data_IF_149379124402
#
_entry.id   IF_149379124402
#
_cell.length_a   1.000
_cell.length_b   1.000
_cell.length_c   1.000
_cell.angle_alpha   90.00
_cell.angle_beta   90.00
_cell.angle_gamma   90.00
#
_symmetry.space_group_name_H-M   'P 1'
#
loop_
_entity.id
_entity.type
_entity.pdbx_description
1 polymer ?
#
# COMPACT_ATOMS: atom_id res chain seq x y z
N UNK A 1 -5.52 21.07 10.35
CA UNK A 1 -4.44 20.33 10.09
C UNK A 1 -4.92 18.20 10.69
N UNK A 2 -5.83 18.32 11.75
CA UNK A 2 -6.31 17.02 11.79
C UNK A 2 -7.05 16.65 10.55
N UNK A 3 -7.92 16.95 9.61
CA UNK A 3 -8.65 16.52 8.22
C UNK A 3 -7.97 15.93 7.39
N UNK A 4 -6.66 17.19 7.03
CA UNK A 4 -5.60 16.91 6.41
C UNK A 4 -4.64 15.54 6.49
N UNK A 5 -4.52 15.11 8.07
CA UNK A 5 -3.78 14.33 8.43
C UNK A 5 -4.61 13.36 8.42
N UNK A 6 -6.06 12.69 9.03
CA UNK A 6 -7.14 12.15 8.73
C UNK A 6 -7.36 11.53 6.87
N UNK A 7 -7.22 12.41 6.38
CA UNK A 7 -7.85 12.35 5.05
C UNK A 7 -6.11 11.61 4.08
N UNK A 8 -4.72 11.70 4.28
CA UNK A 8 -3.64 11.36 4.29
C UNK A 8 -3.02 10.13 4.65
N UNK A 9 -3.57 9.98 5.67
CA UNK A 9 -3.47 8.62 6.13
C UNK A 9 -4.95 7.61 5.17
N UNK A 10 -6.07 8.11 5.67
CA UNK A 10 -7.01 6.78 5.05
C UNK A 10 -6.44 6.89 3.41
N UNK A 11 -5.70 7.77 2.34
CA UNK A 11 -5.29 7.43 0.89
C UNK A 11 -4.03 6.63 0.94
N UNK A 12 -3.22 7.14 1.65
CA UNK A 12 -1.48 6.42 1.94
C UNK A 12 -2.28 4.77 2.71
N UNK A 13 -3.06 4.55 3.36
CA UNK A 13 -3.52 3.44 4.02
C UNK A 13 -3.93 2.56 3.21
N UNK A 14 -5.10 2.93 2.61
CA UNK A 14 -5.40 1.96 1.25
C UNK A 14 -4.52 1.66 0.34
N UNK A 15 -3.50 2.35 -0.06
CA UNK A 15 -2.40 2.53 -1.23
C UNK A 15 -1.56 1.29 -0.68
N UNK A 16 -1.13 0.96 1.13
CA UNK A 16 -0.23 0.35 1.52
C UNK A 16 -1.40 -1.17 1.59
N UNK A 17 -2.33 -0.76 1.25
CA UNK A 17 -3.35 -2.31 1.99
C UNK A 17 -3.16 -3.13 0.61
N UNK A 18 -3.97 -1.87 -0.26
CA UNK A 18 -3.39 -2.70 -1.89
C UNK A 18 -2.03 -3.30 -1.81
N UNK A 19 -0.64 -2.87 -1.86
CA UNK A 19 0.02 -3.27 -2.06
C UNK A 19 0.76 -4.20 -1.40
N UNK A 20 0.32 -4.96 0.62
CA UNK A 20 0.08 -5.46 0.96
C UNK A 20 -0.57 -7.20 0.41
N UNK A 21 -1.67 -6.50 -0.40
CA UNK A 21 -2.60 -7.50 -0.94
C UNK A 21 -1.68 -8.23 -2.78
N UNK A 22 -0.82 -7.02 -3.20
CA UNK A 22 -0.45 -7.43 -4.32
C UNK A 22 1.09 -8.05 -3.69
N UNK A 23 1.62 -8.06 -2.80
CA UNK A 23 2.86 -8.88 -2.35
C UNK A 23 2.46 -9.73 -2.05
N UNK A 24 1.38 -10.30 -1.63
CA UNK A 24 0.98 -12.00 -1.31
C UNK A 24 0.28 -12.28 -2.90
N UNK A 25 0.43 -11.91 -3.26
CA UNK A 25 -0.41 -11.99 -5.03
C UNK A 25 0.92 -12.20 -5.50
N UNK A 26 2.15 -11.99 -5.34
CA UNK A 26 3.42 -11.75 -6.13
C UNK A 26 2.95 -10.66 -7.27
N UNK A 27 2.53 -9.48 -7.54
CA UNK A 27 2.08 -8.55 -8.09
C UNK A 27 1.01 -9.01 -9.14
N UNK A 28 0.41 -9.94 -8.99
CA UNK A 28 -0.61 -10.11 -9.82
C UNK A 28 -2.13 -8.92 -9.50
N UNK A 29 -2.67 -8.58 -10.41
CA UNK A 29 -3.55 -7.46 -9.94
C UNK A 29 -5.03 -8.23 -10.40
N UNK A 30 -4.97 -8.78 -11.70
CA UNK A 30 -6.58 -9.51 -12.48
C UNK A 30 -6.83 -10.15 -12.11
N UNK A 31 -7.91 -10.24 -11.38
CA UNK A 31 -9.24 -10.98 -11.01
C UNK A 31 -9.26 -12.61 -11.58
N UNK A 32 -8.50 -12.81 -10.45
CA UNK A 32 -8.54 -14.58 -10.86
C UNK A 32 -8.36 -15.10 -8.94
N UNK A 33 -9.16 -16.16 -9.10
CA UNK A 33 -9.31 -17.27 -8.30
C UNK A 33 -7.94 -17.55 -7.53
N UNK A 34 -7.63 -17.58 -6.07
CA UNK A 34 -6.30 -17.96 -5.67
C UNK A 34 -5.95 -19.38 -6.60
N UNK A 35 -6.69 -20.06 -6.60
CA UNK A 35 -6.65 -21.68 -7.11
C UNK A 35 -5.66 -21.49 -8.55
N UNK A 36 -6.71 -20.43 -9.29
CA UNK A 36 -5.56 -19.95 -10.49
C UNK A 36 -4.71 -19.62 -10.56
N UNK A 37 -3.83 -18.73 -9.72
CA UNK A 37 -3.18 -17.88 -9.14
C UNK A 37 -1.21 -19.03 -9.28
N UNK A 38 -1.88 -20.27 -8.56
CA UNK A 38 -0.52 -21.09 -8.61
C UNK A 38 -0.44 -21.78 -9.71
N UNK A 39 -1.10 -22.04 -10.81
CA UNK A 39 -0.88 -22.20 -12.11
C UNK A 39 -0.16 -21.17 -13.14
N UNK A 40 -0.73 -19.79 -12.93
CA UNK A 40 -0.51 -18.90 -13.84
C UNK A 40 0.83 -18.11 -13.25
N UNK A 41 1.74 -18.51 -11.91
CA UNK A 41 3.03 -17.79 -11.45
C UNK A 41 3.79 -18.31 -12.66
N UNK A 42 3.35 -19.14 -13.45
CA UNK A 42 4.98 -19.64 -14.27
C UNK A 42 4.66 -19.44 -15.44
N UNK A 43 3.96 -19.09 -16.21
CA UNK A 43 3.25 -18.94 -17.18
C UNK A 43 3.82 -17.18 -17.56
N UNK A 44 4.72 -17.57 -18.83
CA UNK A 44 5.08 -16.18 -19.26
C UNK A 44 4.61 -15.24 -19.64
N UNK A 45 3.57 -15.82 -20.09
CA UNK A 45 2.55 -14.50 -20.57
C UNK A 45 1.75 -13.76 -19.58
N UNK A 46 2.17 -13.77 -18.61
CA UNK A 46 1.99 -12.85 -17.09
C UNK A 46 3.16 -12.47 -16.21
N UNK A 47 4.49 -12.20 -17.33
CA UNK A 47 5.87 -11.42 -16.74
C UNK A 47 5.52 -10.19 -16.57
N UNK A 48 4.70 -9.50 -17.57
CA UNK A 48 5.05 -7.78 -17.14
C UNK A 48 3.89 -8.04 -16.52
N UNK A 49 2.50 -8.07 -15.79
CA UNK A 49 2.16 -7.99 -14.75
C UNK A 49 2.71 -8.05 -13.53
N UNK A 50 2.85 -9.10 -13.24
CA UNK A 50 3.99 -9.26 -12.04
C UNK A 50 5.22 -8.35 -11.75
N UNK A 51 5.62 -8.00 -13.41
CA UNK A 51 6.97 -6.52 -12.95
C UNK A 51 6.43 -6.02 -12.62
N UNK A 52 4.73 -5.54 -13.14
CA UNK A 52 4.44 -3.90 -12.79
C UNK A 52 3.60 -4.26 -11.54
N UNK A 53 3.09 -5.06 -11.12
CA UNK A 53 3.11 -4.93 -9.65
C UNK A 53 3.93 -5.49 -8.92
N UNK A 54 5.05 -6.03 -8.67
CA UNK A 54 6.33 -5.63 -7.82
C UNK A 54 6.81 -4.32 -7.94
N UNK A 55 6.69 -3.67 -9.22
CA UNK A 55 7.47 -2.69 -9.36
C UNK A 55 6.38 -1.54 -8.16
N UNK A 56 5.02 -1.74 -8.29
CA UNK A 56 4.22 -0.94 -7.73
C UNK A 56 4.47 -0.97 -5.99
N UNK A 57 4.28 -2.58 -6.15
CA UNK A 57 4.92 -2.71 -4.24
C UNK A 57 5.85 -2.09 -4.24
N UNK A 58 7.27 -2.11 -4.67
CA UNK A 58 8.43 -1.49 -4.12
C UNK A 58 8.27 0.14 -4.14
N UNK A 59 7.32 0.57 -5.03
CA UNK A 59 7.21 2.43 -4.44
C UNK A 59 6.24 2.53 -4.05
N UNK A 60 5.28 1.64 -3.50
CA UNK A 60 4.69 1.90 -2.32
C UNK A 60 5.10 1.62 -1.12
N UNK A 61 5.97 0.48 -1.04
CA UNK A 61 6.84 0.38 0.31
C UNK A 61 7.89 1.63 0.33
N UNK A 62 7.99 1.45 -0.41
CA UNK A 62 9.89 2.77 -0.32
C UNK A 62 9.26 4.19 -0.40
N UNK A 63 8.24 4.64 -1.27
CA UNK A 63 7.99 5.86 -1.14
C UNK A 63 6.82 6.65 -0.25
N UNK A 64 5.60 5.31 -0.26
CA UNK A 64 4.32 6.07 0.15
C UNK A 64 4.26 5.44 1.69
N UNK A 65 5.02 4.76 1.99
CA UNK A 65 5.44 4.22 3.85
C UNK A 65 6.27 5.34 4.62
N UNK A 66 7.00 6.11 3.65
CA UNK A 66 7.14 7.04 4.83
C UNK A 66 6.48 8.16 5.13
N UNK A 67 5.92 8.54 4.28
CA UNK A 67 4.27 9.34 3.85
C UNK A 67 3.53 9.10 5.01
N UNK A 68 2.85 7.75 4.91
CA UNK A 68 1.85 7.11 6.11
C UNK A 68 2.54 7.44 7.47
N UNK A 69 3.65 7.12 7.83
CA UNK A 69 4.49 7.04 9.11
C UNK A 69 4.58 9.24 8.91
N UNK A 70 4.96 10.02 8.48
CA UNK A 70 4.55 11.41 8.46
C UNK A 70 3.46 11.75 8.71
N UNK A 71 2.44 11.24 7.93
CA UNK A 71 1.13 11.62 8.42
C UNK A 71 0.27 11.15 10.40
N UNK A 72 1.26 10.17 10.38
CA UNK A 72 0.73 9.08 12.02
C UNK A 72 1.34 10.12 13.28
N UNK A 73 3.02 10.70 12.54
CA UNK A 73 3.22 11.72 13.47
C UNK A 73 2.91 12.76 13.67
N UNK A 74 2.17 13.00 12.51
CA UNK A 74 1.33 14.51 12.63
C UNK A 74 0.26 14.61 13.28
N UNK A 75 -0.08 13.24 13.49
CA UNK A 75 -1.53 13.08 14.00
C UNK A 75 -1.69 12.57 15.52
N UNK A 76 -0.48 12.25 16.07
CA UNK A 76 -0.11 12.37 17.12
C UNK A 76 0.62 13.65 17.54
N UNK A 77 1.05 14.57 17.17
CA UNK A 77 1.68 15.33 17.91
C UNK A 77 0.59 16.58 18.30
N UNK A 78 -0.52 16.37 17.01
CA UNK A 78 -1.47 17.39 16.93
C UNK A 78 -2.50 16.55 18.34
N UNK A 79 -2.72 15.46 18.39
CA UNK A 79 -3.78 14.54 19.55
C UNK A 79 -2.64 15.02 21.51
N UNK A 80 -1.37 15.32 21.01
CA UNK A 80 -0.17 15.62 22.69
C UNK A 80 -0.39 16.97 22.83
N UNK A 81 -0.80 17.54 21.70
CA UNK A 81 -0.75 19.22 22.01
C UNK A 81 -2.10 19.86 22.46
N UNK A 82 -2.97 19.17 21.82
CA UNK A 82 -4.65 19.73 22.13
C UNK A 82 -5.31 18.95 23.37
N UNK A 83 -4.27 17.92 24.23
CA UNK A 83 -4.63 17.41 25.46
C UNK A 83 -3.81 17.82 26.67
N UNK A 84 -2.55 18.84 25.95
CA UNK A 84 -1.64 19.75 27.40
C UNK A 84 -1.99 20.44 27.12
N UNK A 85 -2.69 21.50 26.18
CA UNK A 85 -3.02 23.16 26.35
C UNK A 85 -4.46 22.82 27.15
#
# INVERSE_FOLDING_TARGET
MEQVAYVGIMITGVMLLMAILMKQTNGLFWARFPHEFIRDLHDPRFKDERRIGKMYCHFTFTYISPFFLGFLVILIISFVMDHFL
#
